data_IF_536496176414
#
_entry.id   IF_536496176414
#
_cell.length_a   1.000
_cell.length_b   1.000
_cell.length_c   1.000
_cell.angle_alpha   90.00
_cell.angle_beta   90.00
_cell.angle_gamma   90.00
#
_symmetry.space_group_name_H-M   'P 1'
#
loop_
_entity.id
_entity.type
_entity.pdbx_description
1 polymer ?
#
# COMPACT_ATOMS: atom_id res chain seq x y z
N UNK A 1 -3.82 8.87 -5.37
CA UNK A 1 -2.73 10.45 -6.15
C UNK A 1 -1.89 10.86 -4.77
N UNK A 2 -0.35 10.78 -4.41
CA UNK A 2 -0.04 11.91 -3.56
C UNK A 2 0.61 13.03 -3.81
N UNK A 3 -0.04 14.10 -3.44
CA UNK A 3 0.69 15.24 -3.64
C UNK A 3 1.14 15.63 -2.27
N UNK A 4 2.45 15.86 -2.50
CA UNK A 4 3.49 16.64 -1.98
C UNK A 4 4.32 17.92 -2.12
N UNK A 5 4.53 18.39 -0.75
CA UNK A 5 5.12 20.10 -0.96
C UNK A 5 6.41 19.99 -2.04
N UNK A 6 7.03 18.96 -2.29
CA UNK A 6 7.82 19.49 -3.44
C UNK A 6 7.74 18.52 -4.33
N UNK A 7 6.30 18.33 -5.13
CA UNK A 7 6.04 17.53 -5.58
C UNK A 7 5.04 16.59 -5.97
N UNK A 8 4.85 15.93 -7.49
CA UNK A 8 3.53 14.28 -7.04
C UNK A 8 4.08 13.78 -6.89
N UNK A 9 4.05 12.77 -6.35
CA UNK A 9 4.61 10.96 -6.54
C UNK A 9 4.05 10.24 -7.95
N UNK A 10 4.48 9.73 -8.26
CA UNK A 10 4.68 8.70 -9.01
C UNK A 10 5.13 7.47 -8.98
N UNK A 11 4.34 6.00 -9.16
CA UNK A 11 4.88 5.01 -8.88
C UNK A 11 4.43 4.49 -10.61
N UNK A 12 5.85 3.44 -11.28
CA UNK A 12 5.88 3.23 -12.26
C UNK A 12 6.62 1.95 -12.56
N UNK A 13 5.90 0.64 -13.22
CA UNK A 13 6.38 -0.36 -13.28
C UNK A 13 7.10 -0.12 -14.90
N UNK A 14 8.38 -0.46 -14.68
CA UNK A 14 8.99 -0.26 -16.02
C UNK A 14 8.47 0.82 -17.29
N UNK A 15 9.03 2.60 -16.47
CA UNK A 15 8.50 3.17 -16.51
C UNK A 15 7.04 3.50 -17.15
N UNK A 16 6.02 2.90 -16.86
CA UNK A 16 4.55 2.69 -17.05
C UNK A 16 3.95 3.03 -15.71
N UNK A 17 3.18 4.21 -15.94
CA UNK A 17 2.08 3.90 -14.18
C UNK A 17 1.33 2.77 -14.14
N UNK A 18 1.42 2.18 -12.95
CA UNK A 18 1.01 1.12 -12.19
C UNK A 18 -0.12 1.48 -11.25
N UNK A 19 -1.22 0.68 -11.37
CA UNK A 19 -1.72 0.81 -9.84
C UNK A 19 -1.30 0.27 -8.62
N UNK A 20 -2.05 1.10 -7.64
CA UNK A 20 -1.02 0.96 -6.42
C UNK A 20 -2.15 1.08 -4.82
N UNK A 21 -2.21 0.28 -4.09
CA UNK A 21 -2.96 0.79 -2.74
C UNK A 21 -1.96 1.83 -1.91
N UNK A 22 -2.90 2.90 -2.07
CA UNK A 22 -2.26 3.90 -0.87
C UNK A 22 -2.75 4.43 0.08
N UNK A 23 -2.51 4.38 1.61
CA UNK A 23 -2.56 4.38 2.72
C UNK A 23 -2.11 5.42 2.85
N UNK A 24 -2.86 6.47 3.92
CA UNK A 24 -1.93 7.15 5.08
C UNK A 24 -2.16 6.51 6.24
N UNK A 25 -1.05 6.58 6.66
CA UNK A 25 -0.51 6.35 7.86
C UNK A 25 -0.43 7.04 8.68
N UNK A 26 -1.27 7.04 10.14
CA UNK A 26 -1.23 7.44 11.25
C UNK A 26 0.40 7.99 11.67
N UNK A 27 0.22 9.29 12.59
CA UNK A 27 1.73 9.54 12.92
C UNK A 27 1.96 8.85 14.15
N UNK A 28 2.85 8.54 15.09
CA UNK A 28 2.93 7.73 15.90
C UNK A 28 4.05 8.56 17.17
N UNK A 29 4.06 7.98 18.49
CA UNK A 29 4.88 8.88 19.46
C UNK A 29 6.03 9.72 18.70
N UNK A 30 6.57 8.40 17.81
CA UNK A 30 7.88 8.90 16.99
C UNK A 30 8.26 9.43 15.34
N UNK A 31 6.87 10.09 15.07
CA UNK A 31 6.63 11.18 14.30
C UNK A 31 5.74 11.84 14.43
N UNK A 32 5.29 12.50 15.50
CA UNK A 32 4.65 13.67 15.93
C UNK A 32 4.27 14.56 14.85
N UNK A 33 5.17 14.65 14.32
CA UNK A 33 4.77 16.60 13.91
C UNK A 33 5.26 15.97 12.11
N UNK A 34 4.71 14.91 11.64
CA UNK A 34 4.87 14.89 9.92
C UNK A 34 3.63 15.82 9.52
N UNK A 35 3.66 16.35 8.57
CA UNK A 35 2.26 17.13 7.63
C UNK A 35 2.34 15.46 6.80
N UNK A 36 2.99 14.79 6.25
CA UNK A 36 2.44 13.46 5.90
C UNK A 36 2.69 12.42 5.71
N UNK A 37 2.08 11.40 6.10
CA UNK A 37 3.03 9.75 6.39
C UNK A 37 2.22 8.85 5.54
N UNK A 38 2.43 8.23 4.28
CA UNK A 38 2.25 7.41 3.57
C UNK A 38 2.57 6.19 3.20
N UNK A 39 1.68 5.05 3.24
CA UNK A 39 2.63 3.93 2.66
C UNK A 39 1.97 3.10 1.54
N UNK A 40 2.77 3.38 0.74
CA UNK A 40 2.04 2.67 -0.79
C UNK A 40 3.04 1.27 -1.11
N UNK A 41 1.60 0.22 -2.09
CA UNK A 41 1.85 -1.15 -1.49
C UNK A 41 1.99 -1.29 -2.95
N UNK A 42 2.49 -1.60 -4.54
CA UNK A 42 2.62 -2.03 -5.30
C UNK A 42 2.66 -3.63 -5.64
N UNK A 43 1.84 -4.65 -5.98
CA UNK A 43 0.88 -5.50 -6.21
C UNK A 43 1.68 -6.69 -7.25
N UNK A 44 2.49 -7.46 -7.08
CA UNK A 44 3.44 -8.14 -8.05
C UNK A 44 3.12 -8.94 -8.91
N UNK A 45 2.43 -9.81 -10.16
CA UNK A 45 2.58 -10.84 -10.48
C UNK A 45 3.74 -11.26 -11.12
N UNK A 46 4.51 -12.37 -10.46
CA UNK A 46 5.59 -12.57 -11.16
C UNK A 46 5.48 -13.37 -12.45
N UNK A 47 5.82 -12.79 -14.00
CA UNK A 47 5.85 -13.22 -15.10
C UNK A 47 6.89 -13.81 -15.56
N UNK A 48 8.10 -13.94 -14.51
CA UNK A 48 8.93 -14.92 -15.44
C UNK A 48 10.79 -13.74 -15.73
N UNK A 49 9.83 -12.59 -15.84
CA UNK A 49 10.60 -11.32 -16.57
C UNK A 49 11.31 -10.18 -15.22
N UNK A 50 12.74 -10.03 -15.87
CA UNK A 50 13.17 -8.76 -14.96
C UNK A 50 11.99 -7.52 -15.32
N UNK A 51 11.91 -6.51 -14.17
CA UNK A 51 11.32 -5.71 -13.87
C UNK A 51 12.02 -4.36 -13.08
N UNK A 52 11.12 -3.14 -13.55
CA UNK A 52 11.65 -2.14 -12.18
C UNK A 52 10.36 -1.65 -11.95
N UNK A 53 10.12 -1.22 -10.68
CA UNK A 53 9.33 -0.96 -9.82
C UNK A 53 9.66 0.79 -9.00
N UNK A 54 9.35 1.81 -9.46
CA UNK A 54 10.06 3.11 -9.10
C UNK A 54 8.77 4.29 -8.27
N UNK A 55 9.74 4.58 -7.25
CA UNK A 55 8.44 5.91 -6.45
C UNK A 55 9.17 7.04 -6.83
N UNK A 56 8.84 8.08 -7.39
CA UNK A 56 9.68 8.77 -7.93
C UNK A 56 8.84 10.43 -7.49
N UNK A 57 9.34 11.35 -7.71
CA UNK A 57 8.23 12.99 -7.47
C UNK A 57 8.83 13.32 -8.83
N UNK A 58 7.37 13.70 -9.62
CA UNK A 58 7.61 13.92 -10.81
C UNK A 58 7.94 15.72 -10.59
N UNK A 59 9.07 15.92 -11.62
CA UNK A 59 9.86 17.51 -11.79
C UNK A 59 10.42 17.91 -10.97
N UNK A 60 10.87 17.19 -10.06
CA UNK A 60 12.14 17.42 -9.45
C UNK A 60 13.17 17.65 -9.53
N UNK A 61 14.35 18.74 -9.37
CA UNK A 61 15.34 18.66 -10.10
C UNK A 61 16.11 18.50 -8.86
N UNK A 62 16.88 17.37 -9.03
CA UNK A 62 18.41 17.26 -7.74
C UNK A 62 19.10 18.75 -7.15
N UNK A 63 19.05 18.64 -5.85
CA UNK A 63 19.57 19.09 -4.95
C UNK A 63 20.83 18.63 -4.30
N UNK A 64 21.87 19.98 -3.82
CA UNK A 64 23.45 19.34 -3.28
C UNK A 64 22.20 19.20 -1.42
N UNK A 65 21.34 19.57 -1.39
CA UNK A 65 20.68 19.01 -0.23
C UNK A 65 20.30 17.87 0.19
N UNK A 66 20.31 17.21 -0.95
CA UNK A 66 19.38 15.60 -1.18
C UNK A 66 20.66 14.68 -0.78
N UNK A 67 20.10 13.77 0.25
CA UNK A 67 21.30 12.62 0.37
C UNK A 67 20.50 11.54 0.99
N UNK A 68 20.97 10.19 0.77
CA UNK A 68 20.94 8.93 1.56
C UNK A 68 20.96 8.83 3.15
N UNK A 69 19.60 8.18 3.85
CA UNK A 69 19.96 8.10 4.81
C UNK A 69 20.26 6.52 5.37
N UNK A 70 21.33 6.83 5.99
CA UNK A 70 22.06 5.22 6.73
C UNK A 70 21.03 4.53 7.66
N UNK A 71 20.77 3.54 6.61
CA UNK A 71 20.30 2.52 7.37
C UNK A 71 20.42 0.84 7.12
N UNK A 72 20.66 -0.02 7.28
CA UNK A 72 21.00 -1.34 7.09
C UNK A 72 20.01 -2.04 6.49
N UNK A 73 18.58 -1.60 7.00
CA UNK A 73 17.27 -2.38 6.57
C UNK A 73 16.38 -2.15 5.44
N UNK A 74 16.89 -0.79 5.31
CA UNK A 74 15.96 -0.04 4.39
C UNK A 74 16.98 0.78 3.56
N UNK A 75 16.69 1.03 2.59
CA UNK A 75 17.25 2.38 1.71
C UNK A 75 16.06 3.36 1.60
N UNK A 76 16.15 4.60 2.00
CA UNK A 76 16.28 5.98 2.02
C UNK A 76 16.68 7.04 1.52
N UNK A 77 15.97 7.81 0.32
CA UNK A 77 16.41 9.16 0.02
C UNK A 77 15.75 10.52 0.07
N UNK A 78 16.53 11.28 1.22
CA UNK A 78 15.62 12.57 1.67
C UNK A 78 15.97 13.70 0.23
N UNK A 79 14.87 14.55 0.47
CA UNK A 79 14.91 15.63 -0.65
C UNK A 79 14.70 16.71 0.05
N UNK A 80 15.64 17.25 0.22
CA UNK A 80 15.39 18.65 0.94
C UNK A 80 15.31 20.20 0.39
N UNK A 81 14.52 20.93 0.42
CA UNK A 81 14.12 22.33 -0.28
C UNK A 81 13.80 23.41 1.11
N UNK A 82 14.21 24.17 1.14
CA UNK A 82 14.67 25.27 2.11
C UNK A 82 14.19 24.92 3.33
N UNK A 83 12.85 25.19 3.79
CA UNK A 83 12.13 24.08 5.62
C UNK A 83 11.50 23.06 5.56
N UNK A 84 11.65 22.47 4.28
CA UNK A 84 10.62 21.00 3.43
C UNK A 84 11.87 20.14 3.90
N UNK A 85 11.52 18.76 4.42
CA UNK A 85 12.46 17.61 4.22
C UNK A 85 11.37 16.48 3.49
N UNK A 86 11.26 15.77 2.73
CA UNK A 86 10.23 14.84 2.21
C UNK A 86 11.67 13.29 1.85
N UNK A 87 11.35 12.04 2.81
CA UNK A 87 11.77 10.84 2.44
C UNK A 87 11.32 9.84 1.62
N UNK A 88 11.39 9.29 1.08
CA UNK A 88 11.04 8.10 0.09
C UNK A 88 12.03 6.93 0.66
N UNK A 89 11.27 5.84 1.43
CA UNK A 89 11.89 4.96 1.37
C UNK A 89 11.32 3.57 1.26
N UNK A 90 12.34 2.60 1.11
CA UNK A 90 12.00 1.17 0.24
C UNK A 90 12.71 0.04 0.81
N UNK A 91 12.40 -0.99 1.35
CA UNK A 91 13.20 -2.31 1.58
C UNK A 91 14.26 -2.79 0.97
N UNK A 92 15.30 -2.56 1.95
CA UNK A 92 16.84 -2.70 1.15
C UNK A 92 17.04 -4.10 2.23
N UNK A 93 17.76 -4.71 2.07
CA UNK A 93 18.22 -6.40 2.45
C UNK A 93 17.57 -6.87 3.79
N UNK A 94 16.90 -7.66 3.48
CA UNK A 94 15.86 -8.99 4.22
C UNK A 94 15.70 -8.49 5.50
N UNK A 95 14.86 -8.72 6.82
CA UNK A 95 14.55 -8.97 7.87
C UNK A 95 15.02 -10.37 8.41
N UNK A 96 15.52 -10.10 9.51
CA UNK A 96 16.14 -11.20 10.15
C UNK A 96 15.77 -12.56 10.06
N UNK A 97 14.39 -12.77 10.38
CA UNK A 97 14.04 -14.12 10.40
C UNK A 97 13.72 -14.95 9.02
N UNK A 98 14.84 -14.65 7.66
CA UNK A 98 14.79 -15.29 6.73
C UNK A 98 16.03 -16.10 6.63
N UNK A 99 16.91 -16.23 7.36
CA UNK A 99 17.86 -17.07 7.40
C UNK A 99 18.01 -18.81 7.42
N UNK A 100 16.35 -19.12 7.01
CA UNK A 100 16.24 -20.11 6.14
C UNK A 100 15.75 -20.41 5.09
N UNK A 101 16.23 -19.43 4.08
CA UNK A 101 16.39 -20.14 2.76
C UNK A 101 17.31 -20.61 2.55
N UNK A 102 17.87 -21.20 1.47
CA UNK A 102 18.88 -21.49 0.90
C UNK A 102 19.86 -20.43 0.35
N UNK A 103 20.99 -20.35 -0.14
CA UNK A 103 21.70 -19.43 -0.73
C UNK A 103 21.48 -18.56 -2.12
N UNK A 104 20.32 -18.61 -2.47
CA UNK A 104 19.69 -18.61 -4.08
C UNK A 104 19.24 -17.29 -4.14
N UNK A 105 19.24 -15.93 -4.15
CA UNK A 105 18.69 -15.38 -5.34
C UNK A 105 17.61 -14.29 -4.33
N UNK A 106 18.25 -13.27 -3.82
CA UNK A 106 17.45 -12.09 -3.72
C UNK A 106 16.22 -11.75 -4.86
N UNK A 107 15.12 -11.43 -4.77
CA UNK A 107 13.91 -11.40 -5.87
C UNK A 107 14.29 -9.70 -6.67
N UNK A 108 14.84 -9.05 -5.63
CA UNK A 108 15.44 -7.66 -6.14
C UNK A 108 16.99 -7.21 -5.37
N UNK A 109 17.04 -6.04 -5.95
CA UNK A 109 17.63 -4.93 -5.84
C UNK A 109 17.07 -3.34 -5.67
N UNK A 110 18.07 -2.59 -5.60
CA UNK A 110 17.39 -1.46 -4.74
C UNK A 110 18.60 -0.07 -5.56
N UNK A 111 17.73 0.82 -6.27
CA UNK A 111 18.45 1.39 -6.63
C UNK A 111 18.19 3.11 -6.40
N UNK A 112 18.99 3.90 -6.02
CA UNK A 112 18.83 5.25 -5.95
C UNK A 112 18.51 6.49 -7.11
N UNK A 113 17.40 6.70 -6.80
CA UNK A 113 17.35 7.36 -8.68
C UNK A 113 17.48 9.29 -8.18
N UNK A 114 17.87 9.87 -9.19
CA UNK A 114 17.84 11.66 -8.76
C UNK A 114 16.77 11.90 -8.47
N UNK A 115 15.36 11.79 -8.57
CA UNK A 115 14.17 11.97 -8.06
C UNK A 115 13.37 11.12 -7.18
N UNK A 116 14.13 9.77 -6.85
CA UNK A 116 13.18 8.88 -6.29
C UNK A 116 14.30 7.42 -5.86
N UNK A 117 13.50 6.28 -5.74
CA UNK A 117 14.30 4.80 -5.06
C UNK A 117 13.26 3.92 -6.26
N UNK A 118 14.28 3.29 -6.53
CA UNK A 118 13.74 1.75 -7.62
C UNK A 118 13.94 0.50 -6.76
N UNK A 119 13.11 -0.21 -7.19
CA UNK A 119 13.39 -1.51 -7.07
C UNK A 119 13.26 -2.61 -8.62
N UNK A 120 14.69 -2.95 -8.49
CA UNK A 120 14.92 -4.09 -9.91
C UNK A 120 14.40 -5.35 -9.82
N UNK A 121 13.66 -5.93 -9.82
CA UNK A 121 13.07 -7.09 -9.69
C UNK A 121 13.64 -8.55 -10.52
N UNK A 122 13.88 -9.12 -10.21
CA UNK A 122 14.63 -10.50 -10.99
C UNK A 122 13.60 -11.16 -11.55
N UNK A 123 13.63 -12.18 -12.39
CA UNK A 123 12.76 -12.68 -13.26
C UNK A 123 12.47 -13.92 -12.82
N UNK A 124 13.29 -14.72 -11.63
CA UNK A 124 13.07 -15.23 -10.71
C UNK A 124 11.91 -15.12 -9.07
N UNK A 125 11.88 -13.43 -9.51
CA UNK A 125 11.33 -12.76 -8.13
C UNK A 125 9.66 -13.83 -7.77
N UNK A 126 9.93 -14.49 -6.27
CA UNK A 126 8.78 -15.03 -5.26
C UNK A 126 7.52 -13.49 -5.10
N UNK A 127 8.21 -12.62 -4.59
CA UNK A 127 7.65 -11.75 -3.81
C UNK A 127 6.45 -11.37 -4.22
N UNK A 128 4.95 -10.80 -3.79
CA UNK A 128 3.85 -10.48 -4.78
C UNK A 128 3.74 -8.57 -3.86
N UNK A 129 4.64 -8.23 -3.40
CA UNK A 129 4.23 -6.95 -2.77
C UNK A 129 5.62 -5.78 -2.94
N UNK A 130 5.65 -4.68 -3.42
CA UNK A 130 6.64 -4.10 -3.42
C UNK A 130 6.16 -2.97 -2.53
N UNK A 131 6.33 -2.70 -1.13
CA UNK A 131 6.14 -1.52 -0.59
C UNK A 131 6.96 -0.52 -0.56
N UNK A 132 6.53 1.16 -0.61
CA UNK A 132 7.42 2.27 -0.61
C UNK A 132 6.65 3.22 0.73
N UNK A 133 7.66 3.86 1.49
CA UNK A 133 6.91 4.67 2.55
C UNK A 133 7.42 6.26 1.88
N UNK A 134 6.33 7.09 2.62
CA UNK A 134 6.25 8.76 1.95
C UNK A 134 6.30 9.33 2.96
N UNK A 135 7.05 10.24 3.20
CA UNK A 135 7.05 10.92 4.74
C UNK A 135 7.55 12.36 4.62
N UNK A 136 6.97 13.80 5.33
CA UNK A 136 7.31 14.84 4.80
C UNK A 136 6.90 15.77 6.35
N UNK A 137 7.76 16.73 6.12
CA UNK A 137 7.61 18.38 6.96
C UNK A 137 7.62 19.22 6.50
N UNK A 138 6.95 20.19 6.51
CA UNK A 138 7.29 21.17 5.71
C UNK A 138 7.62 22.54 6.65
N UNK A 139 8.52 22.64 8.21
CA UNK A 139 8.61 23.16 9.13
C UNK A 139 10.20 22.25 9.54
N UNK A 140 10.63 21.93 9.22
CA UNK A 140 12.35 21.19 10.07
C UNK A 140 12.65 22.01 10.72
N UNK A 141 13.55 20.93 11.46
CA UNK A 141 14.63 21.85 12.70
C UNK A 141 15.33 20.41 12.70
N UNK A 142 16.82 20.64 13.19
CA UNK A 142 17.57 19.49 13.22
C UNK A 142 17.06 18.30 14.15
N UNK A 143 15.99 19.07 15.34
CA UNK A 143 15.69 18.03 16.06
C UNK A 143 14.12 17.04 15.43
N UNK A 144 13.26 17.52 14.78
CA UNK A 144 12.51 16.70 14.15
C UNK A 144 12.45 16.12 12.51
N UNK A 145 13.59 16.67 12.07
CA UNK A 145 14.43 15.58 10.64
C UNK A 145 14.46 14.73 10.86
N UNK A 146 14.67 14.34 11.76
CA UNK A 146 15.29 12.27 11.60
C UNK A 146 13.55 11.82 11.58
N UNK A 147 12.21 12.57 12.14
CA UNK A 147 10.94 11.86 12.02
C UNK A 147 10.51 11.41 10.64
N UNK A 148 11.03 12.26 9.55
CA UNK A 148 10.68 11.73 7.95
C UNK A 148 11.53 10.16 7.84
N UNK A 149 12.66 9.81 7.60
CA UNK A 149 12.92 8.22 7.58
C UNK A 149 12.39 7.99 8.59
N UNK A 150 12.07 7.43 9.59
CA UNK A 150 11.10 6.62 10.26
C UNK A 150 9.48 6.77 9.94
N UNK A 151 9.27 7.56 9.08
CA UNK A 151 7.83 7.96 8.74
C UNK A 151 8.09 7.10 7.29
N UNK A 152 8.99 7.10 6.81
CA UNK A 152 8.96 6.69 5.36
C UNK A 152 9.89 5.28 5.61
N UNK A 153 10.24 4.69 6.21
CA UNK A 153 10.64 3.27 6.70
C UNK A 153 9.60 2.29 6.42
N UNK A 154 9.43 1.65 5.22
CA UNK A 154 8.13 0.42 5.32
C UNK A 154 8.24 -0.55 6.58
N UNK A 155 9.33 -0.96 6.86
CA UNK A 155 9.56 -2.04 8.30
C UNK A 155 8.54 -1.82 9.16
N UNK A 156 8.56 -0.34 9.32
CA UNK A 156 7.65 -0.32 10.51
C UNK A 156 6.48 -0.46 10.86
N UNK A 157 5.42 -0.29 9.63
CA UNK A 157 4.19 -0.16 9.01
C UNK A 157 3.55 -1.49 8.51
N UNK A 158 4.58 -2.47 7.96
CA UNK A 158 4.14 -3.21 6.66
C UNK A 158 3.41 -4.43 7.34
N UNK A 159 4.34 -4.89 8.17
CA UNK A 159 3.37 -6.68 9.20
C UNK A 159 1.80 -5.60 9.77
N UNK A 160 1.74 -4.27 10.05
CA UNK A 160 0.54 -4.45 10.90
C UNK A 160 -0.68 -3.79 9.43
N UNK A 161 -0.38 -3.22 8.76
CA UNK A 161 -1.18 -3.02 7.01
C UNK A 161 -1.22 -4.45 6.89
N UNK A 162 -0.07 -5.19 6.58
CA UNK A 162 -0.29 -6.79 6.02
C UNK A 162 -1.71 -7.76 6.91
N UNK A 163 -1.46 -6.86 8.41
CA UNK A 163 -2.36 -8.07 9.45
C UNK A 163 -3.66 -7.50 8.90
N UNK A 164 -4.11 -6.50 8.83
CA UNK A 164 -5.02 -5.23 8.57
C UNK A 164 -5.98 -5.81 7.22
N UNK A 165 -4.92 -6.04 6.18
CA UNK A 165 -5.33 -6.34 4.66
C UNK A 165 -5.99 -7.46 4.96
N UNK A 166 -5.20 -8.40 5.37
CA UNK A 166 -5.95 -10.11 5.33
C UNK A 166 -6.89 -9.76 6.24
N UNK A 167 -7.26 -9.39 7.39
CA UNK A 167 -8.17 -9.46 8.40
C UNK A 167 -9.36 -8.76 7.45
N UNK A 168 -9.30 -7.92 6.66
CA UNK A 168 -10.08 -7.28 6.53
C UNK A 168 -10.72 -7.82 4.97
N UNK A 169 -9.46 -8.69 4.26
CA UNK A 169 -10.01 -9.36 3.03
C UNK A 169 -10.98 -10.30 3.78
N UNK A 170 -10.43 -11.23 4.81
CA UNK A 170 -11.49 -11.97 5.07
C UNK A 170 -12.93 -11.82 5.51
N UNK A 171 -13.02 -10.56 6.21
CA UNK A 171 -14.53 -10.04 6.22
C UNK A 171 -14.85 -10.04 4.73
N UNK A 172 -14.36 -9.19 4.23
CA UNK A 172 -14.90 -8.50 2.45
C UNK A 172 -15.47 -9.93 2.07
N UNK A 173 -14.63 -10.89 1.62
CA UNK A 173 -14.71 -12.24 0.81
C UNK A 173 -15.84 -12.64 0.99
N UNK A 174 -15.93 -12.92 2.83
CA UNK A 174 -16.78 -13.74 3.42
C UNK A 174 -18.35 -13.28 3.10
N UNK A 175 -18.12 -11.78 3.02
CA UNK A 175 -20.07 -11.45 2.71
C UNK A 175 -20.36 -11.11 1.28
N UNK A 176 -18.95 -10.92 0.27
CA UNK A 176 -19.53 -10.71 -1.15
C UNK A 176 -19.66 -12.03 -1.21
N UNK A 177 -18.85 -13.41 -1.34
CA UNK A 177 -19.17 -14.99 -1.63
C UNK A 177 -20.70 -15.41 -1.09
N UNK A 178 -21.19 -14.52 -0.12
CA UNK A 178 -22.47 -15.24 0.61
C UNK A 178 -23.81 -14.28 -0.60
N UNK A 179 -23.32 -12.96 -0.84
CA UNK A 179 -23.94 -11.86 -1.51
C UNK A 179 -24.37 -12.50 -2.69
N UNK A 180 -23.01 -12.99 -3.49
CA UNK A 180 -23.41 -13.35 -4.74
C UNK A 180 -24.44 -13.07 -5.63
N UNK A 181 -23.96 -12.02 -6.08
CA UNK A 181 -25.24 -10.65 -6.98
C UNK A 181 -25.80 -11.72 -8.90
N UNK A 182 -25.07 -12.51 -8.79
CA UNK A 182 -25.45 -13.04 -10.31
C UNK A 182 -25.23 -14.76 -10.06
N UNK A 183 -25.41 -15.27 -9.07
CA UNK A 183 -26.01 -16.76 -8.53
C UNK A 183 -25.32 -17.57 -10.43
N UNK A 184 -24.17 -17.37 -10.61
CA UNK A 184 -23.79 -17.74 -11.88
C UNK A 184 -24.01 -18.97 -12.13
N UNK A 185 -23.15 -19.82 -11.01
CA UNK A 185 -24.11 -21.64 -11.00
C UNK A 185 -24.00 -22.06 -10.05
N UNK A 186 -24.86 -23.15 -9.64
CA UNK A 186 -24.79 -23.96 -8.27
C UNK A 186 -23.55 -24.58 -8.08
N UNK A 187 -22.63 -24.86 -8.83
CA UNK A 187 -21.46 -25.55 -9.08
C UNK A 187 -20.37 -24.08 -9.16
N UNK A 188 -20.28 -23.12 -9.06
CA UNK A 188 -19.17 -22.09 -9.64
C UNK A 188 -18.04 -21.79 -8.25
N UNK A 189 -16.90 -22.11 -8.25
CA UNK A 189 -15.94 -22.22 -7.58
C UNK A 189 -15.46 -21.23 -6.42
N UNK A 190 -15.56 -21.74 -5.27
CA UNK A 190 -15.77 -21.03 -4.23
C UNK A 190 -14.44 -19.83 -3.94
N UNK A 191 -13.80 -19.01 -5.21
CA UNK A 191 -12.61 -18.76 -5.46
C UNK A 191 -13.25 -17.36 -6.48
N UNK A 192 -14.77 -17.30 -6.63
CA UNK A 192 -14.82 -17.01 -7.96
C UNK A 192 -15.02 -15.34 -7.79
N UNK A 193 -15.36 -14.32 -6.24
CA UNK A 193 -14.91 -13.38 -6.42
C UNK A 193 -13.47 -12.94 -5.32
N UNK A 194 -12.94 -13.59 -6.00
CA UNK A 194 -11.36 -13.44 -5.24
C UNK A 194 -10.97 -11.98 -5.74
N UNK A 195 -10.91 -11.70 -7.17
CA UNK A 195 -10.45 -10.54 -7.54
C UNK A 195 -11.13 -9.17 -7.19
N UNK A 196 -12.71 -9.35 -7.20
CA UNK A 196 -13.17 -8.12 -6.79
C UNK A 196 -13.03 -8.08 -4.92
N UNK A 197 -13.03 -8.86 -4.56
CA UNK A 197 -12.57 -8.41 -3.00
C UNK A 197 -11.54 -8.41 -2.38
N UNK A 198 -10.24 -8.62 -3.45
CA UNK A 198 -9.03 -7.73 -3.41
C UNK A 198 -9.25 -6.31 -3.69
N UNK A 199 -9.63 -6.13 -5.00
CA UNK A 199 -9.72 -4.61 -5.23
C UNK A 199 -10.73 -3.50 -4.53
N UNK A 200 -11.66 -4.34 -3.86
CA UNK A 200 -12.59 -3.62 -2.38
C UNK A 200 -11.67 -3.42 -1.29
N UNK A 201 -10.55 -4.41 -1.16
CA UNK A 201 -9.54 -4.31 0.14
C UNK A 201 -8.70 -3.18 -0.17
N UNK A 202 -8.03 -2.60 -1.33
CA UNK A 202 -7.63 -1.83 -1.92
C UNK A 202 -8.31 -0.42 -1.21
N UNK A 203 -9.41 -0.40 -1.25
CA UNK A 203 -10.01 1.08 -1.46
C UNK A 203 -10.80 1.06 0.03
N UNK A 204 -10.69 0.15 0.95
CA UNK A 204 -11.25 0.24 2.37
C UNK A 204 -10.33 0.47 3.21
N UNK A 205 -11.06 0.83 4.41
CA UNK A 205 -9.96 0.28 5.70
C UNK A 205 -10.99 -0.36 6.74
N UNK A 206 -10.20 -0.55 7.79
CA UNK A 206 -10.48 -0.80 9.34
C UNK A 206 -11.95 -0.09 9.67
N UNK A 207 -11.40 1.24 9.44
CA UNK A 207 -12.62 2.19 9.93
C UNK A 207 -13.01 2.85 8.80
N UNK A 208 -13.28 2.56 7.67
CA UNK A 208 -14.51 2.67 6.72
C UNK A 208 -15.40 2.14 7.06
N UNK A 209 -16.45 3.57 7.13
CA UNK A 209 -18.48 3.43 6.77
C UNK A 209 -18.76 3.17 5.67
N UNK A 210 -19.96 1.81 6.39
CA UNK A 210 -21.12 1.79 5.31
C UNK A 210 -21.16 2.51 3.90
N UNK A 211 -21.10 3.95 3.98
CA UNK A 211 -21.41 4.18 2.42
C UNK A 211 -20.29 4.09 1.86
N UNK A 212 -18.68 4.50 2.40
CA UNK A 212 -17.31 4.40 1.54
C UNK A 212 -17.40 2.50 1.26
N UNK A 213 -17.54 1.97 1.96
CA UNK A 213 -17.67 0.20 1.98
C UNK A 213 -18.57 0.28 0.62
N UNK A 214 -19.99 0.65 0.29
CA UNK A 214 -20.83 0.43 -0.35
C UNK A 214 -20.56 0.97 -2.12
N UNK A 215 -19.92 2.47 -1.94
CA UNK A 215 -19.56 2.82 -3.41
C UNK A 215 -18.22 1.70 -3.31
N UNK A 216 -17.45 1.64 -2.61
CA UNK A 216 -15.94 0.80 -3.30
C UNK A 216 -16.89 -0.77 -3.67
N UNK A 217 -17.47 -1.20 -3.14
CA UNK A 217 -18.06 -2.43 -3.95
C UNK A 217 -18.76 -2.38 -4.96
N UNK A 218 -19.49 -1.32 -5.37
CA UNK A 218 -20.58 -0.75 -6.25
C UNK A 218 -19.45 -0.48 -7.69
N UNK A 219 -17.90 0.10 -7.39
CA UNK A 219 -17.42 0.50 -8.33
C UNK A 219 -16.27 0.12 -9.16
N UNK A 220 -16.37 -1.40 -7.97
CA UNK A 220 -15.51 -2.90 -8.11
C UNK A 220 -16.58 -3.41 -9.06
N UNK A 221 -17.70 -4.03 -8.74
CA UNK A 221 -18.57 -4.88 -9.55
C UNK A 221 -18.75 -3.90 -10.77
N UNK A 222 -19.39 -2.67 -11.01
CA UNK A 222 -19.47 -2.76 -11.79
C UNK A 222 -18.11 -2.61 -12.98
N UNK A 223 -17.15 -2.37 -12.74
CA UNK A 223 -16.01 -2.56 -13.27
C UNK A 223 -15.75 -3.59 -13.62
N UNK A 224 -16.19 -4.92 -12.97
CA UNK A 224 -15.89 -6.26 -13.39
C UNK A 224 -17.23 -6.95 -14.48
N UNK A 225 -17.94 -6.49 -14.31
CA UNK A 225 -19.50 -6.90 -14.64
C UNK A 225 -20.79 -6.14 -15.18
N UNK A 226 -20.95 -4.98 -15.16
CA UNK A 226 -21.42 -3.96 -15.49
C UNK A 226 -21.24 -3.85 -16.98
N UNK A 227 -22.25 -4.87 -17.84
CA UNK A 227 -22.33 -4.84 -18.96
C UNK A 227 -24.15 -4.09 -18.98
N UNK A 228 -24.29 -2.74 -18.71
CA UNK A 228 -25.69 -2.35 -19.11
C UNK A 228 -25.68 -1.11 -18.12
N UNK A 229 -26.25 -1.21 -16.97
CA UNK A 229 -26.54 -0.67 -16.01
C UNK A 229 -25.58 -0.93 -14.85
N UNK A 230 -24.57 -0.18 -14.22
CA UNK A 230 -23.66 -0.68 -12.78
C UNK A 230 -24.55 -1.24 -11.47
N UNK A 231 -23.60 -1.46 -10.55
CA UNK A 231 -23.99 -1.51 -9.46
C UNK A 231 -24.30 0.03 -8.65
N UNK A 232 -25.00 0.17 -8.18
CA UNK A 232 -25.03 1.21 -7.76
C UNK A 232 -24.73 1.50 -5.67
N UNK A 233 -24.28 2.39 -5.07
CA UNK A 233 -23.91 2.12 -3.51
C UNK A 233 -25.14 2.13 -3.17
N UNK A 234 -27.06 2.37 -3.23
CA UNK A 234 -27.71 2.62 -2.90
C UNK A 234 -27.87 0.57 -2.97
N UNK A 235 -27.87 0.36 -3.86
CA UNK A 235 -27.82 -1.39 -3.86
C UNK A 235 -26.97 -2.22 -2.74
N UNK A 236 -25.79 -1.63 -3.18
CA UNK A 236 -24.48 -2.37 -2.43
C UNK A 236 -24.49 -2.35 -0.93
N UNK A 237 -25.29 -1.36 -0.05
CA UNK A 237 -25.46 -0.82 0.92
C UNK A 237 -25.75 -1.62 2.28
N UNK A 238 -26.49 -2.69 1.82
CA UNK A 238 -26.94 -4.34 2.87
C UNK A 238 -25.67 -4.91 2.78
N UNK A 239 -25.12 -5.19 1.38
CA UNK A 239 -23.97 -6.34 1.88
C UNK A 239 -23.01 -5.62 2.62
N UNK A 240 -22.41 -3.98 2.05
CA UNK A 240 -21.70 -3.49 2.74
C UNK A 240 -21.94 -3.26 4.46
N UNK A 241 -22.93 -2.97 4.78
CA UNK A 241 -23.47 -2.69 6.42
C UNK A 241 -22.90 -3.74 7.19
N UNK A 242 -23.24 -5.22 6.15
CA UNK A 242 -23.03 -6.70 6.59
C UNK A 242 -21.22 -6.79 7.05
N UNK A 243 -20.41 -6.46 5.49
CA UNK A 243 -18.99 -6.01 5.70
C UNK A 243 -18.59 -5.33 7.07
N UNK A 244 -18.64 -3.88 7.30
CA UNK A 244 -18.76 -3.15 8.26
C UNK A 244 -19.30 -3.85 9.61
N UNK A 245 -20.17 -4.58 9.77
CA UNK A 245 -20.40 -5.23 11.25
C UNK A 245 -19.48 -6.00 11.34
N UNK A 246 -19.53 -6.91 10.28
CA UNK A 246 -17.99 -8.03 10.42
C UNK A 246 -16.69 -7.49 10.93
N UNK A 247 -15.89 -6.42 10.42
CA UNK A 247 -15.00 -5.66 10.51
C UNK A 247 -15.03 -5.14 12.39
N UNK A 248 -15.61 -4.47 12.62
CA UNK A 248 -16.23 -3.82 13.84
C UNK A 248 -16.37 -5.17 14.86
N UNK A 249 -17.25 -6.06 14.78
CA UNK A 249 -17.58 -7.03 15.70
C UNK A 249 -15.74 -7.58 15.85
N UNK A 250 -14.85 -8.14 14.82
CA UNK A 250 -13.55 -8.91 15.15
C UNK A 250 -13.02 -7.80 15.63
N UNK A 251 -12.49 -6.48 15.02
CA UNK A 251 -11.42 -5.54 15.40
C UNK A 251 -11.72 -5.22 17.38
N UNK A 252 -13.04 -5.33 17.76
CA UNK A 252 -13.35 -5.63 19.33
C UNK A 252 -12.99 -6.84 20.17
N UNK A 253 -13.07 -7.65 19.15
CA UNK A 253 -12.64 -9.26 19.60
C UNK A 253 -11.20 -9.00 19.92
N UNK A 254 -10.34 -8.41 19.17
CA UNK A 254 -8.77 -8.41 19.33
C UNK A 254 -8.51 -7.46 20.03
N UNK A 255 -9.03 -6.19 20.70
CA UNK A 255 -8.87 -5.10 21.19
C UNK A 255 -9.34 -5.75 22.55
N UNK A 256 -10.18 -6.82 23.13
CA UNK A 256 -10.40 -7.62 24.11
C UNK A 256 -9.30 -8.74 24.43
N UNK A 257 -8.87 -9.22 23.69
CA UNK A 257 -7.52 -10.31 23.94
C UNK A 257 -6.05 -9.68 24.48
N UNK A 258 -5.57 -8.00 24.07
CA UNK A 258 -4.58 -7.49 24.67
C UNK A 258 -5.01 -6.86 26.02
#
# INVERSE_FOLDING_TARGET
MIQTPLGRIEITKDEKKVDCTIRRVRSDDWCPELNGRFAVLVDYIPDGQEHTVSCCIKGIRESKSDFIEPDERVDIKSFCRETTKLSIGLFSDIPDEWDKTPDDIMDYWTEYLKNGVQYHIRAGAKRAVYPFGIAWIEHKSEENEVQTSHGADPTIWYDEIRAEEKFVYCCVKQEIDKWDPYDFFPEAPSNEYDGESKRIVRRITVSSLTDEIAEAVAEVFSESFGLGEGFSADYCRDVAGKIEHRITKYENRLKNKR
#
